data_IF_100398226280
#
_entry.id   IF_100398226280
#
_cell.length_a   1.000
_cell.length_b   1.000
_cell.length_c   1.000
_cell.angle_alpha   90.00
_cell.angle_beta   90.00
_cell.angle_gamma   90.00
#
_symmetry.space_group_name_H-M   'P 1'
#
loop_
_entity.id
_entity.type
_entity.pdbx_description
1 polymer ?
#
# COMPACT_ATOMS: atom_id res chain seq x y z
N UNK A 1 -13.54 8.63 -17.41
CA UNK A 1 -13.05 7.70 -16.48
C UNK A 1 -13.86 6.61 -15.73
N UNK A 2 -13.17 5.61 -15.74
CA UNK A 2 -14.37 4.69 -14.71
C UNK A 2 -14.93 4.93 -13.47
N UNK A 3 -15.45 4.77 -13.20
CA UNK A 3 -16.75 4.90 -11.86
C UNK A 3 -15.72 4.41 -10.91
N UNK A 4 -15.03 3.16 -10.53
CA UNK A 4 -13.84 3.08 -9.76
C UNK A 4 -12.82 3.83 -9.48
N UNK A 5 -12.41 4.62 -10.56
CA UNK A 5 -11.36 5.83 -10.79
C UNK A 5 -11.68 6.62 -9.76
N UNK A 6 -12.67 7.16 -10.24
CA UNK A 6 -13.68 8.74 -9.92
C UNK A 6 -13.71 8.11 -8.56
N UNK A 7 -14.43 7.29 -8.08
CA UNK A 7 -14.82 7.35 -6.33
C UNK A 7 -13.37 6.77 -5.51
N UNK A 8 -12.21 6.36 -6.55
CA UNK A 8 -10.99 5.98 -5.21
C UNK A 8 -10.71 8.04 -5.10
N UNK A 9 -10.40 8.67 -6.40
CA UNK A 9 -9.69 9.85 -6.09
C UNK A 9 -10.58 10.70 -5.59
N UNK A 10 -12.28 10.89 -5.51
CA UNK A 10 -12.43 11.70 -4.46
C UNK A 10 -12.49 11.13 -3.39
N UNK A 11 -12.22 9.78 -2.96
CA UNK A 11 -12.05 9.33 -1.63
C UNK A 11 -10.97 9.76 -0.83
N UNK A 12 -10.26 9.73 -1.17
CA UNK A 12 -8.48 10.10 -1.46
C UNK A 12 -8.44 11.31 -1.14
N UNK A 13 -8.77 11.99 -2.10
CA UNK A 13 -8.51 14.06 -1.77
C UNK A 13 -9.43 14.04 -0.54
N UNK A 14 -10.89 13.68 -0.19
CA UNK A 14 -11.48 13.84 1.15
C UNK A 14 -10.54 13.80 2.51
N UNK A 15 -10.13 12.04 2.35
CA UNK A 15 -8.92 11.59 3.11
C UNK A 15 -7.77 12.94 3.35
N UNK A 16 -7.32 13.46 2.63
CA UNK A 16 -6.22 14.16 3.01
C UNK A 16 -6.90 15.35 3.57
N UNK A 17 -7.72 16.02 3.28
CA UNK A 17 -8.69 17.10 4.26
C UNK A 17 -8.58 16.75 5.60
N UNK A 18 -9.70 15.34 5.83
CA UNK A 18 -9.29 15.23 7.60
C UNK A 18 -8.24 15.45 8.44
N UNK A 19 -8.84 15.90 9.32
CA UNK A 19 -7.33 16.28 10.59
C UNK A 19 -6.61 15.14 11.16
N UNK A 20 -5.45 15.03 11.10
CA UNK A 20 -4.46 13.42 11.61
C UNK A 20 -4.91 13.14 12.89
N UNK A 21 -5.55 14.11 13.67
CA UNK A 21 -5.52 13.80 15.45
C UNK A 21 -7.02 12.79 15.11
N UNK A 22 -8.20 13.10 14.09
CA UNK A 22 -9.51 12.41 13.85
C UNK A 22 -8.84 10.71 13.26
N UNK A 23 -8.34 10.85 11.97
CA UNK A 23 -7.57 9.54 11.64
C UNK A 23 -7.30 8.87 12.37
N UNK A 24 -6.35 9.02 13.46
CA UNK A 24 -5.53 8.18 14.37
C UNK A 24 -7.00 7.72 15.27
N UNK A 25 -7.70 8.71 15.83
CA UNK A 25 -8.69 7.78 16.90
C UNK A 25 -9.33 7.04 16.00
N UNK A 26 -9.87 7.31 14.79
CA UNK A 26 -10.39 6.33 14.14
C UNK A 26 -9.85 5.00 13.86
N UNK A 27 -8.81 4.94 13.36
CA UNK A 27 -7.55 3.71 12.97
C UNK A 27 -7.42 3.06 14.59
N UNK A 28 -7.10 3.76 15.76
CA UNK A 28 -6.66 3.19 16.79
C UNK A 28 -8.57 2.43 17.36
N UNK A 29 -9.50 3.13 17.18
CA UNK A 29 -11.14 2.80 17.64
C UNK A 29 -11.38 1.50 16.52
N UNK A 30 -11.16 1.31 15.26
CA UNK A 30 -10.92 0.55 14.18
C UNK A 30 -10.19 -1.17 14.44
N UNK A 31 -8.82 -0.78 14.96
CA UNK A 31 -8.18 -2.35 15.58
C UNK A 31 -8.65 -2.38 16.73
N UNK A 32 -9.54 -1.71 17.55
CA UNK A 32 -10.02 -1.94 18.86
C UNK A 32 -11.16 -2.99 18.49
N UNK A 33 -12.10 -2.70 17.89
CA UNK A 33 -13.26 -3.23 17.66
C UNK A 33 -12.70 -4.58 17.23
N UNK A 34 -11.86 -5.25 16.73
CA UNK A 34 -11.71 -6.62 16.25
C UNK A 34 -11.87 -7.57 17.09
N UNK A 35 -12.35 -8.56 17.05
CA UNK A 35 -11.68 -9.43 18.15
C UNK A 35 -10.50 -10.24 17.84
N UNK A 36 -10.57 -10.87 19.45
CA UNK A 36 -9.09 -11.92 19.50
C UNK A 36 -8.58 -12.83 18.14
N UNK A 37 -9.37 -13.27 17.56
CA UNK A 37 -9.31 -14.51 16.23
C UNK A 37 -9.01 -13.60 15.26
N UNK A 38 -9.06 -12.46 14.64
CA UNK A 38 -9.21 -11.21 13.62
C UNK A 38 -7.91 -10.53 14.09
N UNK A 39 -8.09 -10.37 15.48
CA UNK A 39 -6.16 -9.13 15.70
C UNK A 39 -5.10 -10.58 15.96
N UNK A 40 -5.53 -11.93 15.91
CA UNK A 40 -4.34 -13.05 15.56
C UNK A 40 -4.20 -12.73 14.24
N UNK A 41 -5.42 -12.52 13.12
CA UNK A 41 -5.10 -12.91 11.92
C UNK A 41 -4.25 -11.33 11.59
N UNK A 42 -4.74 -11.01 12.00
CA UNK A 42 -4.24 -9.42 11.41
C UNK A 42 -2.47 -9.52 11.58
N UNK A 43 -1.93 -9.63 12.74
CA UNK A 43 -0.82 -9.88 13.46
C UNK A 43 -0.38 -10.52 13.09
N UNK A 44 -0.67 -12.24 12.49
CA UNK A 44 0.42 -12.99 11.39
C UNK A 44 0.57 -12.30 10.36
N UNK A 45 -0.38 -11.30 9.50
CA UNK A 45 -0.03 -10.77 8.52
C UNK A 45 0.83 -9.98 8.55
N UNK A 46 0.98 -8.98 9.64
CA UNK A 46 1.60 -7.60 9.79
C UNK A 46 2.91 -8.57 9.74
N UNK A 47 3.60 -9.77 10.64
CA UNK A 47 4.95 -10.58 10.53
C UNK A 47 5.18 -10.94 9.13
N UNK A 48 4.40 -11.23 8.25
CA UNK A 48 5.09 -11.73 6.89
C UNK A 48 5.11 -9.96 6.33
N UNK A 49 4.42 -8.68 6.89
CA UNK A 49 4.57 -7.85 5.65
C UNK A 49 5.68 -6.61 6.31
N UNK A 50 6.34 -7.41 7.57
CA UNK A 50 6.94 -6.50 8.35
C UNK A 50 7.87 -7.70 9.29
N UNK A 51 9.02 -7.62 8.48
CA UNK A 51 10.35 -8.93 9.11
C UNK A 51 11.37 -7.62 10.10
N UNK A 52 10.93 -6.87 9.91
CA UNK A 52 11.83 -6.01 11.05
C UNK A 52 11.99 -6.70 12.61
N UNK A 53 12.79 -7.05 12.91
CA UNK A 53 12.68 -7.81 14.55
C UNK A 53 13.76 -6.61 15.51
N UNK A 54 15.12 -6.04 14.99
CA UNK A 54 15.91 -5.69 15.79
C UNK A 54 15.13 -3.53 15.64
N UNK A 55 15.93 -2.67 16.78
CA UNK A 55 15.68 -1.25 16.30
C UNK A 55 16.89 -1.08 15.55
N UNK A 56 16.08 -0.21 14.87
CA UNK A 56 16.38 0.69 13.86
C UNK A 56 16.39 2.34 13.95
N UNK A 57 17.11 2.71 13.42
CA UNK A 57 17.16 4.36 13.12
C UNK A 57 16.70 4.85 11.68
N UNK A 58 15.94 5.52 11.66
CA UNK A 58 15.76 6.17 10.59
C UNK A 58 16.63 7.35 10.26
N UNK A 59 17.87 7.23 9.56
CA UNK A 59 18.79 8.25 9.21
C UNK A 59 18.62 9.94 8.51
N UNK A 60 19.08 10.03 8.59
CA UNK A 60 18.96 11.42 8.29
C UNK A 60 18.27 11.63 6.90
N UNK A 61 17.85 11.03 5.91
CA UNK A 61 17.70 10.77 4.91
C UNK A 61 15.73 10.44 4.74
N UNK A 62 15.15 10.07 5.83
CA UNK A 62 13.95 10.03 6.12
C UNK A 62 13.12 10.56 5.60
N UNK A 63 11.76 10.52 5.11
CA UNK A 63 10.96 11.42 4.98
C UNK A 63 10.17 11.84 6.52
N UNK A 64 9.71 12.79 6.61
CA UNK A 64 9.16 12.88 8.06
C UNK A 64 7.28 13.15 7.90
N UNK A 65 6.49 12.66 8.39
CA UNK A 65 5.38 12.54 8.02
C UNK A 65 4.62 13.97 8.04
N UNK A 66 4.98 14.86 8.59
CA UNK A 66 4.76 16.18 8.55
C UNK A 66 5.38 16.64 7.06
N UNK A 67 6.43 16.50 6.66
CA UNK A 67 6.77 16.92 5.06
C UNK A 67 6.57 15.92 3.39
N UNK A 68 5.72 14.95 4.05
CA UNK A 68 5.50 13.96 3.11
C UNK A 68 5.04 14.88 2.19
N UNK A 69 4.86 15.16 0.57
CA UNK A 69 4.45 15.27 -0.33
C UNK A 69 4.30 14.02 -1.56
N UNK A 70 3.41 14.54 -2.73
CA UNK A 70 3.31 14.12 -3.77
C UNK A 70 4.78 13.66 -4.15
N UNK A 71 5.50 13.09 -4.59
CA UNK A 71 6.79 12.67 -5.36
C UNK A 71 6.17 11.46 -6.57
N UNK A 72 5.73 11.06 -6.27
CA UNK A 72 5.00 10.43 -7.56
C UNK A 72 3.81 10.12 -8.41
N UNK A 73 3.49 8.87 -8.74
CA UNK A 73 1.73 8.76 -9.22
C UNK A 73 1.07 9.06 -8.23
N UNK A 74 0.14 9.89 -8.30
CA UNK A 74 -0.92 10.22 -7.79
C UNK A 74 -1.75 9.50 -6.77
N UNK A 75 -2.11 7.64 -7.43
CA UNK A 75 -2.04 6.53 -6.62
C UNK A 75 -1.39 6.32 -5.52
N UNK A 76 -0.16 6.19 -6.10
CA UNK A 76 0.95 5.89 -4.75
C UNK A 76 1.02 6.92 -3.58
N UNK A 77 1.00 8.31 -3.94
CA UNK A 77 1.04 9.40 -2.67
C UNK A 77 -0.19 8.91 -2.09
N UNK A 78 -1.47 8.44 -2.70
CA UNK A 78 -2.66 8.62 -1.37
C UNK A 78 -2.96 7.37 -0.67
N UNK A 79 -2.54 5.71 -1.45
CA UNK A 79 -2.06 5.21 -0.72
C UNK A 79 -1.41 5.27 0.41
N UNK A 80 -0.32 5.49 0.04
CA UNK A 80 0.70 5.85 1.31
C UNK A 80 0.32 7.37 2.68
N UNK A 81 -0.68 7.81 2.30
CA UNK A 81 -0.82 9.51 2.89
C UNK A 81 -1.67 8.48 3.89
N UNK A 82 -2.78 7.79 3.45
CA UNK A 82 -4.30 6.60 4.32
C UNK A 82 -2.91 6.14 5.24
N UNK A 83 -1.81 5.91 5.11
CA UNK A 83 -1.14 4.81 6.04
C UNK A 83 -0.75 5.85 7.19
N UNK A 84 0.35 6.38 6.48
CA UNK A 84 1.11 7.60 7.42
C UNK A 84 -0.05 8.60 8.75
N UNK A 85 -1.35 9.09 7.83
CA UNK A 85 -1.71 9.42 8.94
C UNK A 85 -2.25 9.24 10.03
N UNK A 86 -2.08 8.12 10.20
CA UNK A 86 -2.08 7.29 11.03
C UNK A 86 -1.12 7.41 12.05
N UNK A 87 0.02 8.11 11.63
CA UNK A 87 1.33 8.43 12.96
C UNK A 87 1.40 9.93 13.54
N UNK A 88 2.41 9.95 14.47
CA UNK A 88 2.78 11.07 14.50
C UNK A 88 3.45 12.02 13.47
N UNK A 89 3.07 13.34 13.40
CA UNK A 89 3.94 14.07 12.61
C UNK A 89 5.57 13.76 12.42
N UNK A 90 5.94 13.88 13.56
CA UNK A 90 7.46 14.03 13.76
C UNK A 90 8.20 12.29 13.70
N UNK A 91 7.30 11.44 12.87
CA UNK A 91 8.02 10.74 12.57
C UNK A 91 8.99 10.65 11.12
N UNK A 92 9.49 9.62 11.12
CA UNK A 92 10.40 9.43 9.93
C UNK A 92 10.16 8.04 9.31
N UNK A 93 10.71 7.44 7.89
CA UNK A 93 10.31 6.71 7.54
C UNK A 93 11.01 6.60 6.07
N UNK A 94 10.81 5.48 5.04
CA UNK A 94 11.87 5.54 4.23
C UNK A 94 10.46 4.73 2.97
N UNK A 95 10.62 5.17 1.12
CA UNK A 95 10.10 4.56 1.00
C UNK A 95 9.90 4.79 -0.65
N UNK A 96 9.82 3.67 -1.47
CA UNK A 96 10.04 3.48 -2.75
C UNK A 96 9.19 3.19 -3.46
N UNK A 97 8.90 3.73 -4.86
CA UNK A 97 7.99 3.88 -5.76
C UNK A 97 8.30 3.21 -6.69
N UNK A 98 7.31 2.61 -7.62
CA UNK A 98 7.50 1.48 -8.30
C UNK A 98 7.87 0.00 -8.32
N UNK A 99 8.56 -0.72 -9.16
CA UNK A 99 8.32 -2.31 -8.52
C UNK A 99 9.95 -2.46 -8.11
N UNK A 100 9.93 -2.35 -6.91
CA UNK A 100 11.50 -3.13 -6.09
C UNK A 100 11.77 -4.29 -6.80
N UNK A 101 13.22 -4.24 -7.11
CA UNK A 101 13.51 -5.49 -7.16
C UNK A 101 14.68 -5.93 -6.36
N UNK A 102 15.51 -4.98 -5.28
CA UNK A 102 16.49 -4.91 -4.57
C UNK A 102 15.76 -4.65 -3.46
N UNK A 103 17.03 -5.35 -2.14
CA UNK A 103 16.53 -5.29 -0.73
C UNK A 103 16.80 -3.71 -0.48
N UNK A 104 16.43 -2.99 0.38
CA UNK A 104 17.35 -1.63 0.37
C UNK A 104 18.17 -1.79 1.76
N UNK A 105 18.62 -1.11 1.66
CA UNK A 105 20.19 -0.93 3.20
C UNK A 105 19.44 -0.47 4.08
N UNK A 106 18.28 0.20 4.27
CA UNK A 106 17.51 0.98 5.29
C UNK A 106 15.59 -0.01 5.22
N UNK A 107 15.20 0.11 6.17
CA UNK A 107 13.87 0.03 6.51
C UNK A 107 12.86 0.93 5.99
N UNK A 108 12.07 0.23 4.57
CA UNK A 108 11.52 1.16 3.46
C UNK A 108 10.31 0.46 3.27
N UNK A 109 9.68 1.03 2.80
CA UNK A 109 8.11 0.74 2.53
C UNK A 109 8.29 0.93 1.11
N UNK A 110 7.65 -0.41 0.55
CA UNK A 110 7.98 -0.80 -0.62
C UNK A 110 6.56 -1.76 -1.06
N UNK A 111 6.23 -1.87 -2.86
CA UNK A 111 5.29 -2.17 -2.95
C UNK A 111 4.95 -3.82 -3.33
N UNK A 112 6.76 -3.56 -3.98
CA UNK A 112 7.19 -5.27 -4.09
C UNK A 112 8.50 -5.88 -3.70
N UNK A 113 8.64 -6.48 -3.26
CA UNK A 113 10.29 -7.27 -3.31
C UNK A 113 10.28 -7.82 -3.15
N UNK A 114 12.28 -8.71 -3.49
CA UNK A 114 12.80 -9.96 -4.18
C UNK A 114 12.27 -11.53 -2.65
N UNK A 115 11.86 -12.46 -3.48
CA UNK A 115 10.95 -13.49 -2.54
C UNK A 115 12.47 -13.94 -1.75
N UNK A 116 12.81 -13.89 -0.79
CA UNK A 116 14.52 -14.31 -0.75
C UNK A 116 14.24 -14.57 1.61
N UNK A 117 14.96 -14.97 1.99
CA UNK A 117 15.04 -14.56 3.31
C UNK A 117 15.51 -13.98 4.13
N UNK A 118 16.56 -13.17 3.77
CA UNK A 118 16.92 -11.88 3.71
C UNK A 118 16.26 -10.96 2.80
N UNK A 119 15.34 -10.21 2.98
CA UNK A 119 14.49 -9.60 2.71
C UNK A 119 13.61 -8.24 4.10
N UNK A 120 14.14 -8.38 4.87
CA UNK A 120 14.09 -7.52 6.07
C UNK A 120 14.12 -5.93 6.23
N UNK A 121 14.21 -5.24 5.32
CA UNK A 121 13.72 -3.95 5.04
C UNK A 121 13.23 -3.78 4.26
N UNK A 122 12.54 -4.66 3.49
CA UNK A 122 11.48 -4.72 2.13
C UNK A 122 10.30 -4.43 2.76
N UNK A 123 9.74 -3.45 3.90
CA UNK A 123 8.32 -3.43 4.46
C UNK A 123 7.34 -3.77 3.43
N UNK A 124 6.36 -4.34 3.25
CA UNK A 124 5.38 -4.61 2.34
C UNK A 124 4.05 -3.37 2.44
N UNK A 125 3.88 -2.45 1.74
CA UNK A 125 2.92 -2.20 1.30
C UNK A 125 1.61 -2.50 0.78
N UNK A 126 0.53 -2.23 0.81
CA UNK A 126 -0.75 -2.20 -0.63
C UNK A 126 -0.77 -0.55 -1.22
N UNK A 127 0.71 -0.61 -1.73
CA UNK A 127 0.74 0.80 -2.65
C UNK A 127 0.23 0.37 -4.33
N UNK A 128 -0.29 1.79 -4.91
CA UNK A 128 -0.56 1.31 -5.81
C UNK A 128 -2.06 0.26 -6.35
N UNK A 129 -3.19 0.69 -5.12
CA UNK A 129 -3.98 -0.68 -5.00
C UNK A 129 -5.04 -0.56 -5.85
N UNK A 130 -5.29 0.41 -6.45
CA UNK A 130 -5.87 0.26 -7.37
C UNK A 130 -5.94 -0.43 -9.23
N UNK A 131 -4.96 -0.55 -9.27
CA UNK A 131 -3.92 -1.20 -10.03
C UNK A 131 -4.10 -2.57 -9.88
N UNK A 132 -3.55 -2.84 -8.89
CA UNK A 132 -3.56 -4.17 -8.77
C UNK A 132 -4.37 -5.05 -7.41
N UNK A 133 -5.48 -4.70 -7.22
CA UNK A 133 -6.38 -4.88 -5.94
C UNK A 133 -8.03 -4.55 -6.50
N UNK A 134 -7.69 -4.54 -7.98
CA UNK A 134 -9.28 -4.49 -8.92
C UNK A 134 -9.59 -5.60 -9.36
N UNK A 135 -10.50 -6.25 -8.44
CA UNK A 135 -10.85 -7.69 -8.58
C UNK A 135 -12.04 -7.66 -9.71
N UNK A 136 -11.96 -8.05 -11.31
CA UNK A 136 -12.76 -7.83 -11.97
C UNK A 136 -13.92 -8.87 -11.63
N UNK A 137 -15.19 -8.57 -11.73
CA UNK A 137 -16.56 -9.05 -11.86
C UNK A 137 -16.80 -9.82 -13.08
N UNK A 138 -16.15 -11.17 -13.53
CA UNK A 138 -16.05 -11.98 -14.62
C UNK A 138 -17.96 -12.09 -14.88
N UNK A 139 -18.71 -11.78 -15.75
CA UNK A 139 -19.56 -12.68 -16.39
C UNK A 139 -20.02 -13.46 -17.02
N UNK A 140 -18.80 -13.81 -17.79
CA UNK A 140 -18.67 -14.91 -18.52
C UNK A 140 -17.77 -16.20 -17.58
N UNK A 141 -18.47 -17.28 -17.99
CA UNK A 141 -17.64 -18.82 -17.20
C UNK A 141 -16.63 -19.18 -17.77
N UNK A 142 -15.57 -19.87 -16.99
CA UNK A 142 -14.67 -19.94 -18.19
C UNK A 142 -14.73 -20.67 -19.62
N UNK A 143 -15.48 -21.77 -19.24
CA UNK A 143 -15.98 -22.24 -20.80
C UNK A 143 -16.55 -21.16 -21.82
N UNK A 144 -17.16 -20.47 -21.56
CA UNK A 144 -17.94 -19.55 -22.49
C UNK A 144 -17.14 -18.57 -23.30
N UNK A 145 -15.56 -18.45 -22.94
CA UNK A 145 -14.53 -17.91 -23.30
C UNK A 145 -13.72 -18.51 -24.24
N UNK A 146 -13.73 -19.72 -23.89
CA UNK A 146 -13.63 -20.74 -25.38
C UNK A 146 -13.50 -20.08 -26.54
N UNK A 147 -14.74 -20.33 -26.86
CA UNK A 147 -15.54 -19.48 -28.77
C UNK A 147 -14.94 -18.21 -29.04
N UNK A 148 -14.23 -17.70 -28.14
CA UNK A 148 -13.43 -16.75 -28.73
C UNK A 148 -11.60 -16.91 -28.90
N UNK A 149 -11.41 -18.15 -29.01
CA UNK A 149 -9.81 -18.52 -29.03
C UNK A 149 -8.80 -18.09 -28.95
N UNK A 150 -8.49 -17.19 -29.21
CA UNK A 150 -7.46 -16.13 -29.22
C UNK A 150 -6.93 -16.06 -27.45
N UNK A 151 -5.53 -16.15 -27.69
CA UNK A 151 -4.66 -15.48 -26.34
C UNK A 151 -4.62 -13.76 -26.46
N UNK A 152 -5.58 -13.44 -25.45
CA UNK A 152 -5.51 -11.60 -26.28
C UNK A 152 -4.46 -11.41 -24.94
N UNK A 153 -3.39 -11.24 -25.74
CA UNK A 153 -1.94 -10.02 -25.29
C UNK A 153 -2.18 -8.63 -25.48
N UNK A 154 -2.98 -7.73 -24.40
CA UNK A 154 -2.39 -6.12 -24.75
C UNK A 154 -1.66 -5.97 -24.27
N UNK A 155 -0.97 -5.21 -24.80
CA UNK A 155 0.62 -4.27 -24.52
C UNK A 155 0.23 -3.29 -23.95
N UNK A 156 0.12 -2.70 -22.61
CA UNK A 156 -0.59 -1.17 -22.56
C UNK A 156 0.83 -0.62 -22.75
N UNK A 157 1.29 0.70 -23.38
CA UNK A 157 2.34 1.30 -23.66
C UNK A 157 2.85 2.12 -22.12
N UNK A 158 3.75 1.81 -21.66
CA UNK A 158 4.49 2.64 -20.33
C UNK A 158 5.04 3.67 -21.13
N UNK A 159 4.67 4.87 -20.98
CA UNK A 159 4.86 6.22 -21.27
C UNK A 159 5.95 6.22 -19.76
#
# INVERSE_FOLDING_TARGET
MSFTKFKYYSSNSLISLIPASLFRLYAKRKLKAYDENKQSDIQARVKYYNKIIEQFEVGNKGTKVRSFKKTSGTTYYFDLLKVIKGFPSNFAFHYLNGDVRHVPDEPTFVKSRPISDDNGNSVILKLNAIRHFYFVRDKLSFEAKKKYGGLAWCRIPTT
#
